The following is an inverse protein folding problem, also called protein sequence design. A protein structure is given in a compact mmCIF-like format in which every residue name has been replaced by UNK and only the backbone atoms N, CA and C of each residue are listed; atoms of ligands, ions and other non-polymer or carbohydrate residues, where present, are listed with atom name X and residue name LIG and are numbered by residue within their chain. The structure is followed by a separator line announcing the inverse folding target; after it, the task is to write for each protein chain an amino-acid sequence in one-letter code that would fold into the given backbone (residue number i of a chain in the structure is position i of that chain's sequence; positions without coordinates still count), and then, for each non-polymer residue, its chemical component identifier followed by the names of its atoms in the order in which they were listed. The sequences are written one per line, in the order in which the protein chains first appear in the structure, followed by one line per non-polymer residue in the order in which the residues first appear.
data_IF_549900242199
#
_entry.id   IF_549900242199
#
_cell.length_a   1.000
_cell.length_b   1.000
_cell.length_c   1.000
_cell.angle_alpha   90.00
_cell.angle_beta   90.00
_cell.angle_gamma   90.00
#
_symmetry.space_group_name_H-M   'P 1'
#
loop_
_entity.id
_entity.type
_entity.pdbx_description
1 polymer ?
#
# COMPACT_ATOMS: atom_id res chain seq x y z
N UNK A 1 -5.18 -0.39 13.49
CA UNK A 1 -5.32 -0.32 11.47
C UNK A 1 -6.37 -0.89 11.56
N UNK A 2 -7.49 -0.28 10.66
CA UNK A 2 -8.81 -0.91 10.18
C UNK A 2 -9.49 0.02 8.87
N UNK A 3 -9.11 -0.14 8.04
CA UNK A 3 -10.01 0.71 6.88
C UNK A 3 -11.20 -0.26 6.23
N UNK A 4 -11.78 0.34 5.19
CA UNK A 4 -12.58 -0.30 3.88
C UNK A 4 -11.95 0.40 2.73
N UNK A 5 -11.60 -0.03 1.51
CA UNK A 5 -11.82 0.83 0.31
C UNK A 5 -12.16 -0.47 -0.97
N UNK A 6 -12.72 0.16 -2.13
CA UNK A 6 -12.70 -0.49 -3.10
C UNK A 6 -11.47 -1.88 -3.90
N UNK A 7 -11.32 -2.57 -4.01
CA UNK A 7 -10.36 -3.70 -4.57
C UNK A 7 -9.50 -2.77 -5.71
N UNK A 8 -10.45 -2.22 -6.51
CA UNK A 8 -9.40 -1.96 -8.00
C UNK A 8 -9.15 -0.33 -7.89
N UNK A 9 -9.52 0.62 -7.00
CA UNK A 9 -8.96 1.40 -6.42
C UNK A 9 -7.52 1.44 -5.40
N UNK A 10 -7.50 0.50 -4.47
CA UNK A 10 -5.88 -0.21 -4.03
C UNK A 10 -5.18 -1.05 -5.10
N UNK A 11 -5.67 -1.35 -5.81
CA UNK A 11 -4.86 -2.31 -6.94
C UNK A 11 -4.31 -0.98 -7.83
N UNK A 12 -4.94 -0.33 -8.21
CA UNK A 12 -4.01 1.02 -9.08
C UNK A 12 -3.16 1.92 -8.55
N UNK A 13 -3.24 2.13 -6.89
CA UNK A 13 -2.30 2.69 -6.69
C UNK A 13 -1.03 1.76 -6.14
N UNK A 14 -1.12 0.44 -5.62
CA UNK A 14 -0.18 -0.25 -5.61
C UNK A 14 0.59 -0.47 -6.96
N UNK A 15 0.23 -0.54 -7.53
CA UNK A 15 1.02 -0.83 -9.13
C UNK A 15 1.54 0.82 -9.37
N UNK A 16 1.57 1.64 -8.91
CA UNK A 16 2.44 3.10 -8.92
C UNK A 16 3.34 2.86 -8.16
N UNK A 17 3.04 2.64 -6.69
CA UNK A 17 4.12 2.53 -5.73
C UNK A 17 5.38 1.22 -6.10
N UNK A 18 4.53 0.11 -6.71
CA UNK A 18 5.40 -0.47 -7.05
C UNK A 18 6.78 -0.30 -7.75
N UNK A 19 6.73 0.70 -7.96
CA UNK A 19 7.81 1.12 -9.27
C UNK A 19 9.06 1.34 -9.35
N UNK A 20 8.80 2.00 -7.25
CA UNK A 20 9.76 2.59 -6.73
C UNK A 20 10.46 1.33 -5.70
N UNK A 21 9.90 0.08 -5.58
CA UNK A 21 10.09 -0.58 -4.46
C UNK A 21 11.00 -1.83 -5.40
N UNK A 22 12.17 -1.72 -4.91
CA UNK A 22 13.34 -2.84 -5.24
C UNK A 22 13.08 -4.33 -4.93
N UNK A 23 13.17 -4.49 -6.02
CA UNK A 23 12.87 -6.30 -5.98
C UNK A 23 13.74 -6.79 -5.12
N UNK A 24 14.95 -6.77 -4.64
CA UNK A 24 16.13 -6.81 -3.51
C UNK A 24 16.94 -5.69 -3.79
N UNK A 25 17.03 -5.57 -2.19
CA UNK A 25 17.93 -4.38 -1.03
C UNK A 25 18.96 -5.28 -0.01
N UNK A 26 19.89 -4.58 0.04
CA UNK A 26 20.56 -4.78 1.50
C UNK A 26 19.90 -4.64 2.90
N UNK A 27 18.59 -3.35 2.51
CA UNK A 27 17.75 -3.29 3.87
C UNK A 27 16.45 -3.73 3.24
N UNK A 28 16.02 -5.05 4.04
CA UNK A 28 15.23 -5.55 3.40
C UNK A 28 13.87 -4.65 3.86
N UNK A 29 13.55 -3.39 4.64
CA UNK A 29 12.47 -3.06 4.83
C UNK A 29 12.32 -1.77 3.83
N UNK A 30 12.86 -1.78 2.60
CA UNK A 30 13.02 -0.90 1.69
C UNK A 30 12.33 -2.06 0.50
N UNK A 31 11.79 -2.88 1.22
CA UNK A 31 11.06 -4.15 0.09
C UNK A 31 9.65 -3.70 0.45
N UNK A 32 9.26 -3.15 1.38
CA UNK A 32 7.90 -3.12 2.01
C UNK A 32 7.22 -1.57 1.55
N UNK A 33 6.24 -1.71 1.81
CA UNK A 33 5.36 0.25 1.44
C UNK A 33 4.79 -0.08 3.17
N UNK A 34 5.07 1.28 3.41
CA UNK A 34 3.97 2.13 4.59
C UNK A 34 2.74 2.06 4.17
N UNK A 35 1.85 2.17 4.74
CA UNK A 35 0.45 1.95 4.67
C UNK A 35 -0.05 2.96 5.99
N UNK A 36 -0.54 4.03 6.26
CA UNK A 36 -1.19 5.05 6.99
C UNK A 36 -2.43 4.86 6.98
N UNK A 37 -3.14 4.50 7.77
CA UNK A 37 -4.96 5.24 7.82
C UNK A 37 -5.07 5.91 8.60
N UNK A 38 -5.59 7.63 8.55
CA UNK A 38 -5.39 8.43 8.79
C UNK A 38 -6.66 9.63 7.99
N UNK A 39 -7.71 10.18 9.33
CA UNK A 39 -8.70 10.67 8.58
C UNK A 39 -9.26 10.49 7.45
N UNK A 40 -10.04 9.39 7.35
CA UNK A 40 -10.88 9.02 5.91
C UNK A 40 -9.68 8.50 4.72
N UNK A 41 -8.76 8.92 5.12
CA UNK A 41 -7.85 8.31 3.93
C UNK A 41 -6.63 7.37 4.21
N UNK A 42 -6.49 6.53 3.60
CA UNK A 42 -4.96 5.68 3.07
C UNK A 42 -3.89 6.29 2.63
N UNK A 43 -2.85 6.48 3.07
CA UNK A 43 -1.61 6.73 2.26
C UNK A 43 -0.92 5.71 1.93
N UNK A 44 -0.45 5.76 1.09
CA UNK A 44 0.94 4.11 0.76
C UNK A 44 2.05 5.00 0.52
N UNK A 45 3.14 4.70 1.00
CA UNK A 45 4.80 5.09 0.50
C UNK A 45 5.45 4.07 0.38
N UNK A 46 6.68 4.33 -0.51
CA UNK A 46 7.78 3.40 -0.73
C UNK A 46 9.01 4.28 -1.31
N UNK A 47 9.73 3.89 -0.91
CA UNK A 47 10.98 4.62 -1.54
C UNK A 47 12.65 3.59 -1.65
N UNK A 48 13.36 4.38 -2.68
CA UNK A 48 14.72 3.13 -2.73
C UNK A 48 15.55 4.38 -2.08
N UNK A 49 15.39 5.17 -1.04
CA UNK A 49 16.41 5.82 -0.53
C UNK A 49 16.83 6.68 -1.66
N UNK A 50 16.77 7.24 -3.17
CA UNK A 50 16.83 7.95 -4.44
C UNK A 50 15.42 8.68 -4.53
N UNK A 51 14.50 7.78 -4.99
CA UNK A 51 13.14 8.06 -5.19
C UNK A 51 12.58 7.71 -3.81
N UNK A 52 11.05 8.54 -3.79
CA UNK A 52 10.39 8.30 -2.76
C UNK A 52 8.52 8.07 -3.46
N UNK A 53 7.60 7.75 -3.57
CA UNK A 53 6.11 7.57 -4.39
C UNK A 53 6.02 7.81 -2.77
N UNK A 54 4.58 8.67 -2.97
CA UNK A 54 3.68 8.98 -1.68
C UNK A 54 2.29 9.01 -2.36
N UNK A 55 0.97 8.27 -1.91
CA UNK A 55 0.23 8.27 -2.92
C UNK A 55 -1.46 8.23 -1.63
N UNK A 56 -2.23 8.88 -1.67
CA UNK A 56 -3.46 9.34 -0.81
C UNK A 56 -5.02 8.57 -1.41
N UNK A 57 -5.26 8.33 -0.48
CA UNK A 57 -6.90 7.23 -0.92
C UNK A 57 -8.18 7.26 -0.01
N UNK A 58 -9.14 8.07 -0.86
CA UNK A 58 -10.17 8.18 0.37
C UNK A 58 -10.47 6.93 0.43
N UNK A 59 -11.10 6.51 1.86
CA UNK A 59 -11.43 5.07 2.47
C UNK A 59 -11.81 5.45 3.94
N UNK A 60 -12.73 4.50 4.14
CA UNK A 60 -13.57 4.31 5.11
C UNK A 60 -12.46 4.02 6.21
N UNK A 61 -11.90 4.53 7.20
CA UNK A 61 -11.05 4.56 8.20
C UNK A 61 -11.65 3.95 9.31
N UNK A 62 -11.65 2.82 10.06
CA UNK A 62 -12.71 2.30 11.31
C UNK A 62 -11.44 2.55 12.66
N UNK A 63 -10.23 2.38 11.84
CA UNK A 63 -8.64 2.57 13.14
C UNK A 63 -8.19 2.95 13.02
N UNK A 64 -7.33 3.89 13.16
CA UNK A 64 -6.34 4.66 13.10
C UNK A 64 -4.85 3.67 12.66
N UNK A 65 -4.09 4.03 12.26
CA UNK A 65 -2.87 3.35 12.44
C UNK A 65 -1.93 3.44 11.32
N UNK A 66 -1.13 2.57 11.51
CA UNK A 66 0.04 2.38 10.40
C UNK A 66 0.94 1.22 10.58
N UNK A 67 1.17 0.44 9.27
CA UNK A 67 2.00 -0.40 9.33
C UNK A 67 3.14 -0.93 7.83
N UNK A 68 3.61 -1.10 7.86
CA UNK A 68 4.73 -2.00 6.85
C UNK A 68 4.22 -3.49 6.07
N UNK A 69 4.43 -3.40 4.52
CA UNK A 69 4.05 -5.05 4.67
C UNK A 69 4.91 -5.29 3.23
N UNK A 70 5.29 -5.99 2.87
CA UNK A 70 6.08 -6.50 1.67
C UNK A 70 5.46 -6.22 0.44
N UNK A 71 5.79 -5.64 -0.33
CA UNK A 71 4.82 -5.28 -1.61
C UNK A 71 4.73 -5.60 -2.23
N UNK A 72 5.19 -7.10 -2.75
CA UNK A 72 4.84 -7.60 -3.93
C UNK A 72 4.07 -8.74 -3.76
N UNK A 73 4.43 -9.21 -2.19
CA UNK A 73 3.38 -9.94 -1.36
C UNK A 73 1.63 -9.62 -1.18
N UNK A 74 1.59 -8.22 -1.00
CA UNK A 74 0.41 -7.74 -0.90
C UNK A 74 -0.02 -7.43 -2.61
N UNK A 75 0.93 -6.74 -3.37
CA UNK A 75 0.42 -6.50 -4.74
C UNK A 75 -0.20 -7.89 -5.01
N UNK A 76 0.23 -9.17 -5.12
CA UNK A 76 -0.22 -10.51 -5.82
C UNK A 76 -1.24 -11.39 -4.84
N UNK A 77 -1.71 -10.96 -3.75
CA UNK A 77 -2.65 -11.13 -2.89
C UNK A 77 -4.05 -10.15 -3.20
N UNK A 78 -4.10 -8.92 -3.58
CA UNK A 78 -4.95 -7.86 -4.12
C UNK A 78 -5.17 -8.01 -5.63
N UNK A 79 -4.21 -8.57 -6.52
CA UNK A 79 -4.69 -9.10 -7.47
C UNK A 79 -5.65 -10.28 -7.80
N UNK A 80 -5.43 -11.70 -6.63
CA UNK A 80 -5.81 -12.20 -7.32
C UNK A 80 -7.44 -12.55 -6.67
N UNK A 81 -7.78 -11.52 -5.40
CA UNK A 81 -9.04 -11.28 -5.09
C UNK A 81 -9.97 -10.95 -5.67
N UNK A 82 -11.13 -11.29 -5.81
CA UNK A 82 -12.54 -11.23 -6.09
C UNK A 82 -12.58 -9.56 -6.08
N UNK A 83 -13.54 -8.47 -7.47
CA UNK A 83 -13.42 -7.60 -6.86
C UNK A 83 -15.17 -7.37 -6.41
N UNK A 84 -14.38 -6.83 -5.22
CA UNK A 84 -15.13 -6.18 -3.63
C UNK A 84 -14.60 -4.93 -2.76
N UNK A 85 -15.27 -4.59 -2.07
CA UNK A 85 -14.41 -3.94 -0.94
C UNK A 85 -13.61 -5.08 -0.34
N UNK A 86 -12.19 -4.27 0.01
CA UNK A 86 -11.10 -4.69 0.83
C UNK A 86 -11.57 -4.10 2.26
N UNK A 87 -11.52 -5.05 3.51
CA UNK A 87 -11.79 -4.64 5.07
C UNK A 87 -10.70 -4.76 6.04
#
# INVERSE_FOLDING_TARGET
MKFSLPKSRLFSYLQHVLQVVPTKSTLPILTNILIEALDNKIKISATDLDISITTSIDSTVVKKGSTSIPARILFDIIKELPESDIS
#
